data_IF_187866619722
#
_entry.id   IF_187866619722
#
_cell.length_a   1.000
_cell.length_b   1.000
_cell.length_c   1.000
_cell.angle_alpha   90.00
_cell.angle_beta   90.00
_cell.angle_gamma   90.00
#
_symmetry.space_group_name_H-M   'P 1'
#
loop_
_entity.id
_entity.type
_entity.pdbx_description
1 polymer ?
#
# COMPACT_ATOMS: atom_id res chain seq x y z
N UNK A 1 39.37 60.87 -31.03
CA UNK A 1 37.90 61.01 -30.33
C UNK A 1 36.98 60.37 -30.71
N UNK A 2 37.24 59.34 -32.35
CA UNK A 2 36.39 58.55 -32.91
C UNK A 2 36.85 56.99 -32.44
N UNK A 3 37.74 56.76 -31.74
CA UNK A 3 38.34 55.35 -30.95
C UNK A 3 37.29 54.82 -30.05
N UNK A 4 37.16 55.80 -29.09
CA UNK A 4 36.78 55.85 -27.80
C UNK A 4 34.60 55.45 -28.16
N UNK A 5 33.78 56.37 -29.10
CA UNK A 5 32.69 55.69 -29.37
C UNK A 5 32.66 54.49 -30.01
N UNK A 6 33.21 53.52 -30.27
CA UNK A 6 33.65 52.80 -31.49
C UNK A 6 33.62 51.37 -30.29
N UNK A 7 34.58 52.02 -29.83
CA UNK A 7 34.62 50.83 -28.24
C UNK A 7 33.45 50.60 -27.21
N UNK A 8 32.63 51.85 -27.22
CA UNK A 8 31.21 52.55 -26.29
C UNK A 8 30.40 51.47 -26.70
N UNK A 9 30.31 51.70 -28.21
CA UNK A 9 29.04 50.89 -28.95
C UNK A 9 29.45 49.43 -28.68
N UNK A 10 30.94 49.01 -29.01
CA UNK A 10 30.79 47.45 -28.88
C UNK A 10 30.49 46.79 -27.26
N UNK A 11 30.53 47.57 -26.16
CA UNK A 11 30.54 47.14 -25.15
C UNK A 11 29.00 47.53 -25.20
N UNK A 12 28.45 48.04 -25.01
CA UNK A 12 26.90 48.28 -25.15
C UNK A 12 25.88 47.13 -26.38
N UNK A 13 26.79 46.82 -27.01
CA UNK A 13 26.23 45.78 -28.29
C UNK A 13 25.92 44.43 -27.18
N UNK A 14 27.41 44.13 -26.65
CA UNK A 14 27.92 42.99 -25.95
C UNK A 14 27.01 42.57 -24.27
N UNK A 15 26.40 44.02 -24.05
CA UNK A 15 25.88 43.84 -22.71
C UNK A 15 24.54 43.54 -23.42
N UNK A 16 24.26 44.44 -24.73
CA UNK A 16 22.55 43.65 -25.06
C UNK A 16 22.36 42.40 -25.25
N UNK A 17 23.08 41.65 -25.76
CA UNK A 17 23.24 40.04 -26.22
C UNK A 17 23.59 39.13 -24.90
N UNK A 18 24.12 39.72 -23.83
CA UNK A 18 24.04 39.02 -22.27
C UNK A 18 22.22 39.05 -21.93
N UNK A 19 21.56 40.11 -22.49
CA UNK A 19 20.02 39.81 -21.52
C UNK A 19 19.32 39.51 -22.43
N UNK A 20 19.13 38.83 -23.60
CA UNK A 20 18.47 37.81 -24.27
C UNK A 20 18.41 36.63 -24.38
N UNK A 21 19.64 36.00 -23.66
CA UNK A 21 19.93 34.59 -23.23
C UNK A 21 19.01 34.15 -21.85
N UNK A 22 17.88 34.99 -21.78
CA UNK A 22 17.43 34.43 -20.10
C UNK A 22 16.01 34.33 -20.33
N UNK A 23 15.45 34.24 -21.82
CA UNK A 23 13.61 33.88 -21.93
C UNK A 23 13.23 32.39 -22.94
N UNK A 24 14.03 31.58 -22.67
CA UNK A 24 13.73 29.89 -23.21
C UNK A 24 13.12 28.59 -21.97
N UNK A 25 12.86 29.35 -20.92
CA UNK A 25 11.88 28.20 -20.09
C UNK A 25 10.51 28.01 -20.00
N UNK A 26 9.89 27.57 -20.05
CA UNK A 26 8.45 27.27 -19.90
C UNK A 26 7.35 27.17 -20.99
N UNK A 27 7.15 26.23 -21.49
CA UNK A 27 6.36 25.52 -21.94
C UNK A 27 7.21 23.78 -21.81
N UNK A 28 5.68 23.24 -20.90
CA UNK A 28 5.03 22.16 -20.53
C UNK A 28 5.85 20.82 -21.28
N UNK A 29 6.94 20.50 -20.47
CA UNK A 29 7.34 19.21 -20.70
C UNK A 29 6.68 18.43 -19.05
N UNK A 30 5.72 17.47 -19.39
CA UNK A 30 5.65 17.05 -18.11
C UNK A 30 6.61 16.04 -17.93
N UNK A 31 7.01 16.28 -16.38
CA UNK A 31 8.51 16.16 -15.69
C UNK A 31 8.59 14.03 -15.92
N UNK A 32 9.75 14.34 -16.63
CA UNK A 32 10.19 12.51 -16.94
C UNK A 32 10.70 12.21 -15.78
N UNK A 33 10.61 13.05 -14.54
CA UNK A 33 11.33 12.69 -13.01
C UNK A 33 9.99 12.37 -11.75
N UNK A 34 9.14 11.63 -12.29
CA UNK A 34 8.38 11.56 -11.30
C UNK A 34 8.94 9.81 -10.74
N UNK A 35 9.45 9.87 -9.24
CA UNK A 35 9.41 8.65 -8.96
C UNK A 35 8.47 7.93 -8.80
N UNK A 36 7.93 6.31 -9.38
CA UNK A 36 7.01 5.38 -9.28
C UNK A 36 7.77 4.41 -8.45
N UNK A 37 6.39 4.35 -7.40
CA UNK A 37 6.97 2.67 -6.28
C UNK A 37 5.56 2.42 -6.42
N UNK A 38 6.40 0.78 -7.04
CA UNK A 38 4.96 -0.11 -6.92
C UNK A 38 5.09 -1.08 -5.24
N UNK A 39 4.33 -1.44 -4.98
CA UNK A 39 4.40 -1.77 -3.45
C UNK A 39 3.24 -2.70 -4.00
N UNK A 40 3.65 -4.41 -4.34
CA UNK A 40 3.32 -5.61 -4.36
C UNK A 40 2.78 -6.84 -3.13
N UNK A 41 1.96 -7.01 -2.49
CA UNK A 41 2.43 -8.02 -1.74
C UNK A 41 2.10 -9.25 -2.40
N UNK A 42 2.97 -10.04 -2.55
CA UNK A 42 2.90 -11.38 -3.41
C UNK A 42 1.65 -11.84 -3.05
N UNK A 43 1.10 -12.29 -3.99
CA UNK A 43 0.02 -13.00 -4.11
C UNK A 43 0.01 -14.22 -5.45
N UNK A 44 -0.74 -15.50 -5.51
CA UNK A 44 -1.18 -16.59 -6.55
C UNK A 44 -1.40 -16.15 -7.66
N UNK A 45 -1.94 -14.68 -7.87
CA UNK A 45 -2.91 -13.89 -8.71
C UNK A 45 -2.67 -12.76 -8.89
N UNK A 46 -2.59 -12.29 -10.21
CA UNK A 46 -2.56 -10.68 -10.82
C UNK A 46 -3.60 -9.45 -11.05
N UNK A 47 -4.95 -10.33 -11.08
CA UNK A 47 -5.45 -9.82 -10.99
C UNK A 47 -7.21 -9.54 -10.23
N UNK A 48 -7.87 -8.57 -9.54
CA UNK A 48 -8.75 -9.14 -8.81
C UNK A 48 -9.95 -9.64 -9.27
N UNK A 49 -10.34 -9.55 -10.71
CA UNK A 49 -11.20 -10.76 -11.27
C UNK A 49 -10.80 -12.06 -10.98
N UNK A 50 -9.80 -12.20 -11.75
CA UNK A 50 -8.94 -13.52 -11.48
C UNK A 50 -9.22 -14.00 -9.94
N UNK A 51 -9.32 -13.51 -8.86
CA UNK A 51 -9.55 -13.64 -7.57
C UNK A 51 -10.45 -14.28 -7.36
N UNK A 52 -11.40 -13.25 -7.82
CA UNK A 52 -12.84 -13.25 -7.31
C UNK A 52 -13.42 -14.60 -8.09
N UNK A 53 -12.72 -14.62 -9.39
CA UNK A 53 -13.40 -16.05 -10.16
C UNK A 53 -13.14 -17.27 -9.50
N UNK A 54 -11.84 -17.35 -9.26
CA UNK A 54 -11.41 -18.76 -8.47
C UNK A 54 -11.62 -18.51 -7.24
N UNK A 55 -11.98 -17.83 -6.37
CA UNK A 55 -12.54 -18.17 -5.10
C UNK A 55 -13.90 -18.30 -5.28
N UNK A 56 -15.01 -17.76 -6.47
CA UNK A 56 -16.57 -17.98 -6.06
C UNK A 56 -16.19 -19.05 -6.74
N UNK A 57 -15.85 -19.75 -7.96
CA UNK A 57 -16.26 -20.72 -8.53
C UNK A 57 -15.44 -22.00 -8.03
N UNK A 58 -13.99 -21.87 -7.26
CA UNK A 58 -13.24 -23.06 -7.62
C UNK A 58 -13.42 -23.37 -5.54
N UNK A 59 -14.01 -23.09 -4.50
CA UNK A 59 -13.73 -22.66 -3.31
C UNK A 59 -15.51 -22.95 -2.59
N UNK A 60 -15.33 -24.36 -2.98
CA UNK A 60 -17.12 -24.75 -2.75
C UNK A 60 -17.32 -25.36 -1.38
N UNK A 61 -18.04 -24.55 -0.44
CA UNK A 61 -17.95 -25.04 1.00
C UNK A 61 -18.33 -26.41 0.78
N UNK A 62 -17.89 -27.78 1.95
CA UNK A 62 -17.86 -28.73 1.73
C UNK A 62 -17.98 -29.71 0.28
N UNK A 63 -17.02 -29.33 -0.14
CA UNK A 63 -16.25 -29.98 -1.08
C UNK A 63 -14.52 -29.78 -1.42
N UNK A 64 -14.45 -28.68 -1.20
CA UNK A 64 -13.03 -28.21 -1.78
C UNK A 64 -12.15 -28.77 -0.13
N UNK A 65 -10.96 -29.47 -0.38
CA UNK A 65 -10.44 -29.71 0.70
C UNK A 65 -9.02 -28.50 0.70
N UNK A 66 -8.74 -29.13 2.03
CA UNK A 66 -7.15 -28.26 1.86
C UNK A 66 -6.42 -28.07 1.21
N UNK A 67 -5.96 -29.98 0.71
CA UNK A 67 -5.34 -29.99 -0.56
C UNK A 67 -5.41 -29.50 -1.89
N UNK A 68 -6.95 -29.20 -1.77
CA UNK A 68 -6.99 -28.23 -3.35
C UNK A 68 -6.31 -27.18 -3.51
N UNK A 69 -7.32 -26.26 -2.14
CA UNK A 69 -6.41 -25.08 -1.52
C UNK A 69 -5.04 -24.70 -1.47
N UNK A 70 -4.35 -25.77 -1.24
CA UNK A 70 -2.77 -26.06 -1.24
C UNK A 70 -2.37 -25.94 -3.29
N UNK A 71 -2.89 -26.73 -4.10
CA UNK A 71 -3.07 -26.16 -5.14
C UNK A 71 -2.82 -25.36 -5.76
N UNK A 72 -4.00 -24.15 -5.05
CA UNK A 72 -4.56 -22.87 -5.98
C UNK A 72 -3.29 -21.44 -5.19
N UNK A 73 -2.24 -22.58 -4.41
CA UNK A 73 -1.29 -21.75 -3.59
C UNK A 73 -1.85 -20.97 -2.42
N UNK A 74 -3.09 -21.58 -1.88
CA UNK A 74 -3.60 -21.26 -0.56
C UNK A 74 -2.94 -22.60 0.56
N UNK A 75 -2.28 -21.91 1.36
CA UNK A 75 -1.27 -23.10 2.54
C UNK A 75 -0.60 -22.14 3.47
N UNK A 76 -0.52 -22.66 4.17
CA UNK A 76 0.35 -21.98 5.57
C UNK A 76 1.76 -21.70 5.26
N UNK A 77 2.29 -22.12 4.15
CA UNK A 77 4.31 -21.78 3.66
C UNK A 77 3.58 -20.78 2.96
N UNK A 78 2.56 -20.14 1.97
CA UNK A 78 2.14 -19.35 0.91
C UNK A 78 3.11 -17.89 1.24
N UNK A 79 3.03 -17.16 0.23
CA UNK A 79 3.36 -15.58 1.15
C UNK A 79 2.09 -15.05 1.25
N UNK A 80 2.04 -14.26 2.30
CA UNK A 80 0.91 -13.67 2.55
C UNK A 80 -0.68 -14.47 2.80
N UNK A 81 -0.66 -15.30 3.60
CA UNK A 81 -1.71 -16.13 3.87
C UNK A 81 -1.14 -16.44 5.64
N UNK A 82 -2.21 -15.46 6.14
CA UNK A 82 -2.29 -15.76 7.62
C UNK A 82 -2.54 -16.89 8.02
N UNK A 83 -2.06 -17.69 9.40
CA UNK A 83 -2.82 -18.83 10.06
C UNK A 83 -3.78 -18.29 11.12
N UNK A 84 -4.90 -18.29 11.30
CA UNK A 84 -5.67 -17.79 12.81
C UNK A 84 -6.15 -18.57 13.39
N UNK A 85 -5.61 -18.29 15.00
CA UNK A 85 -6.43 -18.89 15.94
C UNK A 85 -7.99 -19.05 16.15
N UNK A 86 -8.50 -20.19 16.74
CA UNK A 86 -10.30 -20.19 17.15
C UNK A 86 -10.40 -18.64 17.63
N UNK A 87 -9.22 -18.01 18.71
CA UNK A 87 -9.67 -16.92 19.53
C UNK A 87 -9.83 -15.78 18.61
N UNK A 88 -8.90 -15.62 17.45
CA UNK A 88 -9.06 -14.85 16.54
C UNK A 88 -10.15 -14.72 15.79
N UNK A 89 -10.47 -16.04 14.87
CA UNK A 89 -12.00 -16.40 14.71
C UNK A 89 -12.99 -15.85 15.25
N UNK A 90 -13.05 -16.02 16.18
CA UNK A 90 -14.08 -15.69 17.34
C UNK A 90 -14.17 -14.14 17.44
N UNK A 91 -12.91 -13.55 17.66
CA UNK A 91 -12.94 -11.97 17.47
C UNK A 91 -13.72 -11.51 16.17
N UNK A 92 -13.38 -12.08 15.23
CA UNK A 92 -14.08 -11.58 13.72
C UNK A 92 -15.62 -11.99 13.62
N UNK A 93 -15.79 -12.69 14.01
CA UNK A 93 -17.55 -13.14 14.33
C UNK A 93 -18.20 -11.90 15.53
N UNK A 94 -17.83 -12.39 16.30
CA UNK A 94 -18.14 -11.90 17.87
C UNK A 94 -17.76 -10.60 17.88
N UNK A 95 -18.37 -9.26 17.55
CA UNK A 95 -18.00 -7.81 18.21
C UNK A 95 -18.92 -7.84 19.08
N UNK A 96 -17.94 -6.95 20.35
CA UNK A 96 -18.91 -6.64 21.64
C UNK A 96 -20.49 -6.77 21.75
N UNK A 97 -20.50 -8.00 22.15
CA UNK A 97 -21.70 -7.63 23.47
C UNK A 97 -22.92 -8.31 22.70
N UNK A 98 -23.62 -8.45 21.05
CA UNK A 98 -24.95 -8.54 20.75
C UNK A 98 -24.75 -10.00 19.57
N UNK A 99 -24.51 -10.54 19.98
CA UNK A 99 -23.93 -12.12 18.89
C UNK A 99 -24.16 -13.11 19.57
N UNK A 100 -24.94 -14.46 19.68
CA UNK A 100 -25.17 -14.92 20.41
C UNK A 100 -24.41 -16.23 19.64
N UNK A 101 -23.67 -17.42 19.84
CA UNK A 101 -23.39 -17.97 19.36
C UNK A 101 -23.84 -19.15 18.22
N UNK A 102 -25.59 -18.59 18.55
CA UNK A 102 -26.59 -19.39 17.83
C UNK A 102 -26.72 -18.77 16.73
N UNK A 103 -26.65 -17.70 16.55
CA UNK A 103 -26.40 -16.04 15.23
C UNK A 103 -25.43 -16.33 14.13
N UNK A 104 -24.63 -17.25 14.71
CA UNK A 104 -23.30 -17.54 14.13
C UNK A 104 -23.41 -18.35 12.53
N UNK A 105 -22.97 -18.13 11.47
CA UNK A 105 -23.32 -18.98 10.32
C UNK A 105 -22.97 -20.81 10.72
N UNK A 106 -23.90 -21.51 10.13
CA UNK A 106 -23.55 -23.08 10.67
C UNK A 106 -22.30 -23.45 10.51
N UNK A 107 -21.27 -22.94 9.54
CA UNK A 107 -20.11 -23.49 9.26
C UNK A 107 -18.90 -22.92 10.13
N UNK A 108 -19.04 -21.52 10.66
CA UNK A 108 -18.57 -20.65 11.73
C UNK A 108 -18.53 -21.45 13.24
N UNK A 109 -19.72 -21.94 13.14
CA UNK A 109 -20.20 -22.87 14.52
C UNK A 109 -19.25 -23.84 14.67
N UNK A 110 -19.21 -24.67 13.91
CA UNK A 110 -18.99 -26.31 13.50
C UNK A 110 -17.11 -25.69 13.80
N UNK A 111 -16.59 -25.14 13.03
CA UNK A 111 -15.49 -24.52 13.32
C UNK A 111 -14.97 -24.07 15.07
N UNK A 112 -15.83 -23.48 15.32
CA UNK A 112 -15.64 -23.35 16.77
C UNK A 112 -15.78 -24.34 17.77
N UNK A 113 -16.60 -25.41 17.17
CA UNK A 113 -16.61 -26.60 18.55
C UNK A 113 -15.86 -28.12 18.06
N UNK A 114 -15.07 -27.72 16.71
CA UNK A 114 -14.05 -28.82 16.38
C UNK A 114 -12.92 -28.57 17.35
N UNK A 115 -12.08 -30.09 17.26
CA UNK A 115 -11.10 -29.85 18.11
C UNK A 115 -9.72 -29.00 17.85
N UNK A 116 -8.89 -28.98 18.39
CA UNK A 116 -7.56 -27.90 17.93
C UNK A 116 -7.04 -28.45 17.30
N UNK A 117 -6.54 -29.86 16.65
CA UNK A 117 -6.18 -30.86 15.85
C UNK A 117 -6.97 -30.81 14.39
N UNK A 118 -8.09 -30.92 13.97
CA UNK A 118 -8.97 -30.72 12.96
C UNK A 118 -9.21 -29.61 12.43
N UNK A 119 -9.09 -28.28 12.78
CA UNK A 119 -9.32 -26.90 12.45
C UNK A 119 -8.14 -26.34 12.05
N UNK A 120 -8.43 -25.43 10.99
CA UNK A 120 -7.39 -24.67 10.68
C UNK A 120 -8.18 -23.28 9.98
N UNK A 121 -7.61 -21.72 10.06
CA UNK A 121 -8.27 -21.10 9.87
C UNK A 121 -7.11 -20.10 8.61
N UNK A 122 -7.69 -19.81 7.50
CA UNK A 122 -6.87 -19.18 6.42
C UNK A 122 -7.19 -17.91 6.20
N UNK A 123 -6.48 -16.59 6.54
CA UNK A 123 -6.51 -15.39 6.03
C UNK A 123 -5.50 -15.02 5.03
N UNK A 124 -6.56 -14.29 3.97
CA UNK A 124 -6.34 -14.21 2.89
C UNK A 124 -6.17 -12.44 2.49
N UNK A 125 -4.35 -11.87 2.49
CA UNK A 125 -4.39 -10.44 2.11
C UNK A 125 -3.30 -10.36 1.32
N UNK A 126 -4.26 -9.92 0.12
CA UNK A 126 -3.42 -9.36 -1.16
C UNK A 126 -3.85 -8.07 -1.48
N UNK A 127 -2.64 -7.65 -2.07
CA UNK A 127 -2.62 -6.14 -2.93
C UNK A 127 -1.88 -6.02 -3.57
N UNK A 128 -2.23 -5.24 -4.65
CA UNK A 128 -1.16 -4.74 -5.55
C UNK A 128 -1.41 -3.11 -5.65
N UNK A 129 -0.67 -2.21 -4.69
CA UNK A 129 -0.80 -0.65 -5.11
C UNK A 129 0.46 -0.24 -5.78
N UNK A 130 0.22 0.67 -6.61
CA UNK A 130 0.72 1.52 -7.19
C UNK A 130 0.96 3.04 -6.38
N UNK A 131 2.05 3.63 -6.39
CA UNK A 131 2.06 5.06 -5.53
C UNK A 131 2.93 5.87 -6.71
N UNK A 132 1.87 7.00 -7.54
CA UNK A 132 2.70 8.00 -8.44
C UNK A 132 2.93 9.14 -7.56
N UNK A 133 4.33 9.79 -7.26
CA UNK A 133 4.24 11.08 -6.85
C UNK A 133 4.20 12.30 -7.89
N UNK A 134 3.05 12.85 -7.62
CA UNK A 134 2.63 14.11 -8.35
C UNK A 134 3.37 15.38 -7.80
N UNK A 135 4.71 15.98 -8.40
CA UNK A 135 5.22 16.78 -7.98
C UNK A 135 6.41 17.73 -9.25
N UNK A 136 6.09 18.75 -9.16
CA UNK A 136 7.04 19.55 -9.82
C UNK A 136 8.75 19.90 -9.37
N UNK A 137 9.39 18.67 -9.44
CA UNK A 137 11.01 19.06 -8.91
C UNK A 137 11.49 20.10 -9.00
N UNK A 138 10.83 21.21 -9.42
CA UNK A 138 11.60 22.90 -9.58
C UNK A 138 11.44 23.40 -8.48
N UNK A 139 10.07 22.91 -7.33
CA UNK A 139 9.63 23.64 -6.38
C UNK A 139 10.20 22.58 -4.96
N UNK A 140 10.21 21.88 -5.07
CA UNK A 140 10.62 20.62 -4.52
C UNK A 140 12.32 20.85 -3.47
N UNK A 141 13.05 22.22 -3.47
CA UNK A 141 14.06 22.21 -2.65
C UNK A 141 13.62 22.25 -1.88
N UNK A 142 12.46 23.07 -1.58
CA UNK A 142 11.98 22.87 0.25
C UNK A 142 10.38 21.96 0.93
N UNK A 143 10.14 21.16 0.06
CA UNK A 143 9.74 19.81 0.34
C UNK A 143 8.74 20.52 1.28
N UNK A 144 7.77 20.96 0.58
CA UNK A 144 6.63 21.93 1.46
C UNK A 144 5.37 21.66 0.87
N UNK A 145 5.32 20.35 -0.48
CA UNK A 145 3.86 19.89 -0.31
C UNK A 145 4.09 18.23 -1.28
N UNK A 146 3.73 17.62 -1.03
CA UNK A 146 3.86 15.75 -1.42
C UNK A 146 2.25 15.72 -1.73
N UNK A 147 2.22 15.44 -3.04
CA UNK A 147 1.08 14.65 -3.60
C UNK A 147 0.97 13.18 -3.70
N UNK A 148 0.79 12.79 -3.28
CA UNK A 148 1.16 10.82 -3.47
C UNK A 148 -0.44 10.40 -4.24
N UNK A 149 -0.69 9.84 -5.15
CA UNK A 149 -1.36 9.35 -5.98
C UNK A 149 -1.25 7.89 -5.54
N UNK A 150 -2.20 7.13 -5.12
CA UNK A 150 -2.19 5.55 -4.79
C UNK A 150 -3.31 5.05 -5.88
N UNK A 151 -3.00 3.83 -6.83
CA UNK A 151 -3.94 3.38 -7.43
C UNK A 151 -3.99 1.42 -7.15
N UNK A 152 -4.93 0.76 -7.63
CA UNK A 152 -4.63 -0.50 -7.07
C UNK A 152 -5.71 -1.29 -6.67
N UNK A 153 -5.46 -2.32 -5.94
CA UNK A 153 -6.59 -3.38 -5.70
C UNK A 153 -5.79 -4.11 -4.21
N UNK A 154 -7.07 -4.60 -3.78
CA UNK A 154 -6.70 -5.10 -2.08
C UNK A 154 -7.80 -6.05 -1.78
N UNK A 155 -7.70 -7.29 -1.53
CA UNK A 155 -8.28 -8.42 -1.25
C UNK A 155 -8.21 -9.13 0.31
N UNK A 156 -9.24 -8.92 0.63
CA UNK A 156 -9.33 -9.80 1.98
C UNK A 156 -10.38 -10.92 2.03
N UNK A 157 -9.62 -12.00 2.19
CA UNK A 157 -10.55 -13.49 2.34
C UNK A 157 -10.10 -14.28 3.80
N UNK A 158 -11.25 -15.09 4.10
CA UNK A 158 -11.13 -15.55 5.29
C UNK A 158 -11.56 -16.74 5.04
N UNK A 159 -10.72 -17.77 5.05
CA UNK A 159 -11.62 -19.27 4.95
C UNK A 159 -11.23 -20.34 5.98
N UNK A 160 -12.27 -21.35 6.85
CA UNK A 160 -12.24 -22.17 7.75
C UNK A 160 -12.42 -23.45 6.77
N UNK A 161 -11.34 -24.54 7.97
CA UNK A 161 -11.52 -25.76 7.32
C UNK A 161 -11.36 -26.83 8.66
N UNK A 162 -12.23 -27.42 8.53
CA UNK A 162 -12.50 -28.89 9.68
C UNK A 162 -12.34 -29.69 9.34
N UNK A 163 -11.36 -30.82 9.97
CA UNK A 163 -10.96 -32.50 8.54
C UNK A 163 -10.45 -32.26 7.67
N UNK A 164 -9.78 -31.10 7.33
CA UNK A 164 -9.48 -31.21 5.62
C UNK A 164 -10.34 -30.74 4.86
N UNK A 165 -11.59 -30.31 5.29
CA UNK A 165 -12.58 -29.72 4.38
C UNK A 165 -13.33 -28.00 4.54
N UNK A 166 -13.64 -27.71 3.48
CA UNK A 166 -13.63 -25.73 3.95
C UNK A 166 -14.97 -26.40 4.14
N UNK A 167 -15.42 -25.49 5.61
CA UNK A 167 -16.55 -25.42 6.35
C UNK A 167 -17.20 -24.30 6.11
N UNK A 168 -16.47 -23.07 5.69
CA UNK A 168 -16.94 -21.67 5.73
C UNK A 168 -16.08 -20.83 4.85
N UNK A 169 -16.64 -20.09 3.82
CA UNK A 169 -15.98 -18.72 3.18
C UNK A 169 -16.40 -17.36 3.61
N UNK A 170 -15.66 -16.49 4.30
CA UNK A 170 -16.05 -15.29 4.45
C UNK A 170 -16.46 -14.70 2.59
N UNK A 171 -17.65 -13.79 2.38
CA UNK A 171 -17.56 -13.16 1.09
C UNK A 171 -16.48 -11.78 0.91
N UNK A 172 -15.50 -12.13 0.52
CA UNK A 172 -14.07 -11.39 -0.24
C UNK A 172 -14.84 -9.46 1.00
N UNK A 173 -13.95 -9.11 1.24
CA UNK A 173 -13.51 -7.98 1.53
C UNK A 173 -12.83 -6.98 1.09
N UNK A 174 -12.64 -6.29 0.65
CA UNK A 174 -11.97 -5.70 -0.72
C UNK A 174 -11.94 -4.36 -1.32
N UNK A 175 -11.23 -3.36 -2.09
CA UNK A 175 -11.35 -3.15 -3.14
C UNK A 175 -10.74 -3.19 -4.26
N UNK A 176 -11.33 -3.52 -5.42
CA UNK A 176 -11.76 -3.90 -7.01
C UNK A 176 -10.54 -2.58 -7.23
N UNK A 177 -11.17 -1.21 -7.14
CA UNK A 177 -10.29 -0.39 -7.71
C UNK A 177 -10.03 0.49 -6.42
N UNK A 178 -8.66 0.54 -5.69
CA UNK A 178 -8.20 1.70 -4.83
C UNK A 178 -7.74 2.89 -5.85
N UNK A 179 -8.35 4.36 -5.65
CA UNK A 179 -7.90 5.21 -6.34
C UNK A 179 -7.83 6.67 -5.23
N UNK A 180 -6.51 6.82 -4.65
CA UNK A 180 -6.46 7.72 -3.30
C UNK A 180 -5.67 8.64 -3.58
N UNK A 181 -5.90 10.09 -3.34
CA UNK A 181 -5.21 11.00 -3.58
C UNK A 181 -4.81 11.56 -2.13
N UNK A 182 -3.56 11.32 -2.08
CA UNK A 182 -2.93 11.93 -0.33
C UNK A 182 -1.87 13.41 -0.92
N UNK A 183 -2.33 14.37 0.09
CA UNK A 183 -2.32 15.71 -0.46
C UNK A 183 -1.47 15.60 1.34
N UNK A 184 0.09 16.04 1.78
CA UNK A 184 0.72 16.03 2.61
C UNK A 184 1.33 17.47 1.82
N UNK A 185 0.90 18.84 3.29
CA UNK A 185 1.57 20.08 3.16
C UNK A 185 2.59 19.85 4.35
N UNK A 186 3.87 19.77 4.15
CA UNK A 186 4.85 20.57 5.54
C UNK A 186 5.23 21.88 5.33
N UNK A 187 4.44 22.63 6.27
CA UNK A 187 4.72 23.80 6.24
C UNK A 187 6.06 24.59 6.46
N UNK A 188 6.99 23.40 7.46
CA UNK A 188 8.42 24.04 7.94
C UNK A 188 9.64 23.33 7.34
N UNK A 189 9.35 22.78 5.98
CA UNK A 189 10.27 22.72 5.38
C UNK A 189 11.44 21.32 5.70
N UNK A 190 12.87 20.70 5.35
CA UNK A 190 13.28 19.82 5.42
C UNK A 190 14.44 20.07 7.25
N UNK A 191 13.99 21.41 7.76
CA UNK A 191 15.21 21.73 8.76
C UNK A 191 14.21 21.01 10.28
N UNK A 192 12.87 20.31 10.17
CA UNK A 192 12.51 19.60 11.40
C UNK A 192 13.52 18.17 11.53
N UNK A 193 13.96 18.23 10.73
CA UNK A 193 14.48 16.37 11.26
C UNK A 193 16.01 16.50 11.47
N UNK A 194 16.38 17.98 11.37
CA UNK A 194 17.54 17.60 12.23
C UNK A 194 17.94 18.59 13.30
N UNK A 195 16.80 18.65 13.95
CA UNK A 195 16.59 19.37 15.32
C UNK A 195 16.25 18.22 16.89
N UNK A 196 16.62 17.30 16.68
CA UNK A 196 16.66 16.01 17.73
C UNK A 196 17.11 15.35 18.42
N UNK A 197 18.18 14.88 18.08
CA UNK A 197 18.63 13.13 17.85
C UNK A 197 20.53 13.39 18.58
N UNK A 198 20.35 14.52 19.56
CA UNK A 198 22.35 14.53 19.82
C UNK A 198 22.18 15.46 21.48
N UNK A 199 21.05 15.35 21.95
CA UNK A 199 21.56 15.71 23.36
C UNK A 199 20.89 14.95 24.40
N UNK A 200 20.17 13.82 24.21
CA UNK A 200 19.34 13.34 25.30
C UNK A 200 19.68 11.58 25.28
N UNK A 201 21.01 11.30 24.83
CA UNK A 201 21.40 10.29 24.93
C UNK A 201 22.55 9.41 26.57
N UNK A 202 22.78 10.56 27.08
CA UNK A 202 23.42 10.79 28.30
C UNK A 202 22.95 10.64 29.77
N UNK A 203 21.85 10.80 29.85
CA UNK A 203 20.77 10.61 31.27
C UNK A 203 19.88 9.37 31.10
N UNK A 204 19.80 8.23 30.59
CA UNK A 204 18.92 6.79 31.13
C UNK A 204 19.63 5.66 30.81
N UNK A 205 20.69 5.95 31.50
CA UNK A 205 21.80 4.88 31.94
C UNK A 205 22.13 4.51 33.49
N UNK A 206 21.34 4.93 34.46
CA UNK A 206 20.93 4.50 35.72
C UNK A 206 19.64 4.54 36.19
N UNK A 207 19.51 3.28 36.77
CA UNK A 207 18.08 2.92 37.61
C UNK A 207 17.28 1.77 36.36
N UNK A 208 17.66 1.14 36.68
CA UNK A 208 16.96 -0.78 36.17
C UNK A 208 17.79 -1.56 35.26
#
# INVERSE_FOLDING_TARGET
>A
MRKNTVFALLILSILTIFAISGCASTKNTPNKYLSRSNEAVLSPFQTWDEIIEKYNKEIVVGKTTTQDLKKMGICEEAPNVGTLNWLSVEKIFIHKENINRKDLPKGVRIFLDAKKNERKAYELVFSDTNKHHEGNFWKHTLNFRKIERKTGWSFYGLILTVDNVVVYTLPYDGKANINVIRKEVNPLGPLQGLGGDTVIDGAKRLIW
#
